data_IF_289082352075
#
_entry.id   IF_289082352075
#
_cell.length_a   1.000
_cell.length_b   1.000
_cell.length_c   1.000
_cell.angle_alpha   90.00
_cell.angle_beta   90.00
_cell.angle_gamma   90.00
#
_symmetry.space_group_name_H-M   'P 1'
#
loop_
_entity.id
_entity.type
_entity.pdbx_description
1 polymer ?
#
# COMPACT_ATOMS: atom_id res chain seq x y z
N UNK A 1 -30.60 -11.39 -13.88
CA UNK A 1 -30.07 -9.85 -14.26
C UNK A 1 -28.58 -9.88 -13.63
N UNK A 2 -28.11 -10.22 -15.13
CA UNK A 2 -26.25 -10.17 -14.80
C UNK A 2 -25.35 -9.21 -14.38
N UNK A 3 -25.22 -8.89 -13.36
CA UNK A 3 -23.93 -7.87 -13.10
C UNK A 3 -22.49 -8.47 -13.92
N UNK A 4 -22.44 -8.55 -14.29
CA UNK A 4 -20.72 -8.64 -15.41
C UNK A 4 -19.54 -8.18 -14.88
N UNK A 5 -18.69 -8.38 -14.25
CA UNK A 5 -17.55 -7.35 -14.13
C UNK A 5 -16.95 -7.10 -15.69
N UNK A 6 -16.59 -7.92 -16.27
CA UNK A 6 -15.71 -7.29 -17.65
C UNK A 6 -16.98 -6.23 -18.13
N UNK A 7 -18.27 -6.14 -18.05
CA UNK A 7 -19.38 -4.93 -18.34
C UNK A 7 -18.49 -3.48 -17.88
N UNK A 8 -18.38 -3.83 -16.52
CA UNK A 8 -17.72 -2.57 -16.02
C UNK A 8 -16.51 -2.11 -16.35
N UNK A 9 -15.88 -2.63 -16.88
CA UNK A 9 -14.35 -2.40 -17.36
C UNK A 9 -14.15 -1.68 -19.01
N UNK A 10 -15.30 -2.29 -19.40
CA UNK A 10 -15.46 -1.72 -20.71
C UNK A 10 -16.43 -0.47 -21.28
N UNK A 11 -17.49 -0.46 -20.29
CA UNK A 11 -18.77 -0.04 -20.28
C UNK A 11 -18.81 0.36 -18.78
N UNK A 12 -18.27 1.39 -18.07
CA UNK A 12 -18.42 1.63 -16.69
C UNK A 12 -19.90 2.50 -16.34
N UNK A 13 -20.63 3.22 -17.54
CA UNK A 13 -21.52 4.21 -17.07
C UNK A 13 -22.95 3.09 -16.90
N UNK A 14 -22.98 2.04 -17.27
CA UNK A 14 -24.04 1.50 -17.30
C UNK A 14 -23.85 0.32 -16.43
N UNK A 15 -22.90 0.05 -16.03
CA UNK A 15 -22.26 -1.19 -15.08
C UNK A 15 -22.76 -0.90 -13.63
N UNK A 16 -23.28 0.67 -13.41
CA UNK A 16 -23.40 0.94 -12.10
C UNK A 16 -24.77 1.79 -11.83
N UNK A 17 -25.57 1.59 -12.86
CA UNK A 17 -26.93 1.80 -12.58
C UNK A 17 -27.89 0.96 -12.00
N UNK A 18 -27.40 -0.02 -10.98
CA UNK A 18 -27.77 -0.70 -9.90
C UNK A 18 -26.56 -0.75 -9.17
N UNK A 19 -27.45 -0.79 -7.58
CA UNK A 19 -26.55 -1.36 -6.27
C UNK A 19 -25.64 -1.73 -6.36
N UNK A 20 -24.76 -1.19 -6.83
CA UNK A 20 -23.15 -1.87 -6.56
C UNK A 20 -22.71 -2.23 -5.31
N UNK A 21 -22.54 -3.37 -5.12
CA UNK A 21 -22.78 -3.40 -3.63
C UNK A 21 -21.05 -3.41 -3.04
N UNK A 22 -21.15 -2.74 -2.10
CA UNK A 22 -19.45 -2.87 -1.72
C UNK A 22 -18.48 -3.77 -1.36
N UNK A 23 -19.21 -5.12 -1.07
CA UNK A 23 -18.58 -6.26 -1.68
C UNK A 23 -17.71 -6.80 -2.93
N UNK A 24 -18.23 -6.60 -3.67
CA UNK A 24 -17.46 -6.47 -4.53
C UNK A 24 -16.45 -5.48 -5.00
N UNK A 25 -16.62 -4.40 -4.78
CA UNK A 25 -15.24 -3.29 -4.76
C UNK A 25 -14.07 -3.82 -4.00
N UNK A 26 -14.54 -4.47 -2.66
CA UNK A 26 -13.63 -5.17 -1.60
C UNK A 26 -13.06 -6.28 -2.60
N UNK A 27 -13.96 -7.48 -2.75
CA UNK A 27 -13.60 -8.55 -3.41
C UNK A 27 -12.98 -8.27 -4.55
N UNK A 28 -12.68 -7.45 -5.15
CA UNK A 28 -11.64 -6.79 -6.79
C UNK A 28 -10.53 -6.44 -5.72
N UNK A 29 -10.87 -5.67 -4.67
CA UNK A 29 -9.17 -4.84 -3.85
C UNK A 29 -8.74 -6.13 -3.60
N UNK A 30 -9.37 -6.95 -2.63
CA UNK A 30 -8.62 -8.37 -1.84
C UNK A 30 -7.62 -9.30 -3.17
N UNK A 31 -8.60 -9.32 -4.04
CA UNK A 31 -7.58 -10.09 -5.13
C UNK A 31 -6.58 -9.47 -5.90
N UNK A 32 -6.49 -8.12 -5.85
CA UNK A 32 -5.63 -7.32 -6.04
C UNK A 32 -4.00 -7.55 -5.35
N UNK A 33 -4.79 -7.22 -4.04
CA UNK A 33 -3.41 -7.10 -2.91
C UNK A 33 -2.95 -9.13 -2.93
N UNK A 34 -3.82 -10.09 -3.15
CA UNK A 34 -3.60 -11.24 -3.43
C UNK A 34 -2.47 -11.52 -4.12
N UNK A 35 -2.75 -10.91 -5.83
CA UNK A 35 -2.07 -10.62 -7.00
C UNK A 35 -1.00 -9.78 -6.88
N UNK A 36 -0.98 -9.19 -6.32
CA UNK A 36 0.50 -8.01 -5.48
C UNK A 36 1.22 -8.62 -4.87
N UNK A 37 0.85 -9.50 -4.06
CA UNK A 37 1.64 -9.86 -2.99
C UNK A 37 2.22 -11.20 -3.70
N UNK A 38 1.64 -12.24 -4.38
CA UNK A 38 2.00 -13.00 -5.38
C UNK A 38 3.15 -12.46 -5.98
N UNK A 39 2.71 -11.74 -6.84
CA UNK A 39 3.91 -11.32 -8.26
C UNK A 39 5.44 -10.44 -7.30
N UNK A 40 5.31 -10.12 -6.22
CA UNK A 40 6.50 -9.77 -5.56
C UNK A 40 7.26 -10.69 -4.71
N UNK A 41 6.51 -12.18 -4.54
CA UNK A 41 7.12 -13.11 -3.95
C UNK A 41 7.86 -14.08 -5.11
N UNK A 42 7.32 -14.20 -6.38
CA UNK A 42 7.82 -14.50 -7.36
C UNK A 42 8.74 -13.84 -8.14
N UNK A 43 8.65 -12.30 -8.01
CA UNK A 43 10.29 -11.57 -8.28
C UNK A 43 11.28 -11.91 -7.03
N UNK A 44 11.04 -11.64 -6.14
CA UNK A 44 11.77 -12.21 -4.75
C UNK A 44 12.18 -13.76 -5.37
N UNK A 45 12.01 -14.35 -5.83
CA UNK A 45 12.38 -15.65 -6.26
C UNK A 45 13.37 -15.88 -7.13
N UNK A 46 12.46 -14.81 -8.30
CA UNK A 46 13.70 -14.64 -9.63
C UNK A 46 15.00 -14.40 -9.38
N UNK A 47 14.75 -12.87 -8.30
CA UNK A 47 16.42 -12.38 -7.86
C UNK A 47 17.02 -13.39 -6.96
N UNK A 48 16.45 -14.20 -6.04
CA UNK A 48 16.94 -14.87 -5.42
C UNK A 48 17.76 -15.94 -6.30
N UNK A 49 16.83 -16.68 -7.44
CA UNK A 49 17.47 -17.80 -8.49
C UNK A 49 18.63 -17.01 -9.22
N UNK A 50 18.43 -15.96 -9.75
CA UNK A 50 19.82 -15.42 -10.42
C UNK A 50 20.84 -14.59 -9.61
N UNK A 51 20.65 -14.58 -8.58
CA UNK A 51 21.76 -14.21 -7.65
C UNK A 51 23.03 -15.48 -7.13
N UNK A 52 23.67 -15.47 -8.06
CA UNK A 52 24.71 -17.05 -8.02
C UNK A 52 25.73 -16.37 -7.26
N UNK A 53 26.50 -16.82 -6.54
CA UNK A 53 27.75 -16.65 -5.83
C UNK A 53 27.71 -16.62 -4.32
N UNK A 54 28.84 -16.47 -3.54
CA UNK A 54 29.11 -16.61 -2.29
C UNK A 54 29.95 -15.17 -2.22
N UNK A 55 29.88 -14.09 -1.10
CA UNK A 55 30.27 -12.92 -0.76
C UNK A 55 30.92 -13.20 1.04
N UNK A 56 32.16 -13.06 0.95
CA UNK A 56 33.03 -12.91 2.25
C UNK A 56 32.42 -11.87 3.13
N UNK A 57 31.88 -12.36 4.29
CA UNK A 57 31.36 -11.66 5.28
C UNK A 57 31.94 -11.60 6.72
N UNK A 58 31.86 -11.11 7.80
CA UNK A 58 32.70 -10.95 9.18
C UNK A 58 31.56 -11.90 9.61
N UNK A 59 32.36 -13.00 10.29
CA UNK A 59 31.64 -14.28 11.01
C UNK A 59 30.62 -13.00 11.73
N UNK A 60 28.68 -13.43 11.86
CA UNK A 60 28.39 -12.98 13.02
C UNK A 60 28.18 -13.77 14.42
N UNK A 61 28.76 -14.81 14.36
CA UNK A 61 29.28 -15.96 15.25
C UNK A 61 30.39 -15.79 15.95
N UNK A 62 31.39 -14.59 15.69
CA UNK A 62 32.78 -14.87 16.14
C UNK A 62 32.33 -12.74 16.74
N UNK A 63 32.47 -12.57 17.88
CA UNK A 63 32.83 -11.38 18.97
C UNK A 63 34.03 -10.76 17.70
N UNK A 64 33.38 -9.39 18.21
CA UNK A 64 34.90 -8.45 17.14
C UNK A 64 35.64 -8.51 17.44
N UNK A 65 36.65 -8.01 16.99
CA UNK A 65 37.98 -7.97 16.75
C UNK A 65 38.50 -7.16 18.49
N UNK A 66 37.81 -6.10 18.48
CA UNK A 66 37.90 -5.38 19.93
C UNK A 66 37.90 -6.48 21.01
N UNK A 67 36.70 -6.88 21.06
CA UNK A 67 36.39 -8.06 22.06
C UNK A 67 37.78 -9.33 22.29
N UNK A 68 37.84 -9.46 20.96
CA UNK A 68 39.22 -10.81 21.02
C UNK A 68 40.08 -10.41 21.57
N UNK A 69 40.73 -9.24 21.32
CA UNK A 69 42.08 -8.40 21.83
C UNK A 69 41.79 -8.47 23.26
N UNK A 70 40.99 -8.06 23.57
CA UNK A 70 40.34 -7.59 25.01
C UNK A 70 40.65 -9.39 25.77
N UNK A 71 39.60 -10.20 24.93
CA UNK A 71 39.42 -11.48 25.91
C UNK A 71 41.06 -12.37 26.09
N UNK A 72 42.01 -12.10 24.84
CA UNK A 72 43.17 -12.25 25.59
C UNK A 72 43.97 -11.97 26.56
N UNK A 73 43.35 -10.73 27.32
CA UNK A 73 44.19 -10.23 27.83
C UNK A 73 43.47 -9.96 29.84
N UNK A 74 42.21 -10.21 29.68
CA UNK A 74 41.20 -10.05 30.45
C UNK A 74 40.40 -11.30 30.97
N UNK A 75 40.10 -11.51 31.76
CA UNK A 75 39.08 -12.62 32.83
C UNK A 75 37.77 -12.03 32.59
N UNK A 76 37.86 -11.15 31.91
CA UNK A 76 36.32 -10.69 32.40
C UNK A 76 35.41 -11.10 31.19
N UNK A 77 36.56 -10.94 29.87
CA UNK A 77 36.11 -11.62 28.61
C UNK A 77 36.20 -12.88 28.42
N UNK A 78 36.70 -13.84 29.28
CA UNK A 78 36.98 -15.36 29.29
C UNK A 78 36.00 -16.01 28.69
N UNK A 79 34.56 -15.65 29.07
CA UNK A 79 33.28 -16.28 28.06
C UNK A 79 33.48 -16.32 26.62
N UNK A 80 33.84 -14.96 26.09
CA UNK A 80 34.15 -15.09 24.40
C UNK A 80 35.36 -15.81 24.03
N UNK A 81 36.79 -15.97 25.04
CA UNK A 81 37.81 -16.48 24.08
C UNK A 81 37.52 -17.84 23.43
N UNK A 82 36.49 -19.05 23.84
CA UNK A 82 36.51 -20.32 23.04
C UNK A 82 36.08 -20.02 21.54
N UNK A 83 35.04 -19.07 21.39
CA UNK A 83 34.53 -18.44 20.25
C UNK A 83 35.36 -17.66 19.22
N UNK A 84 36.10 -16.59 20.23
CA UNK A 84 37.57 -15.82 19.36
C UNK A 84 37.82 -17.13 18.61
N UNK A 85 39.01 -17.97 19.49
CA UNK A 85 39.98 -18.72 18.76
C UNK A 85 39.37 -20.03 18.10
N UNK A 86 37.84 -20.12 17.63
CA UNK A 86 37.72 -20.88 16.60
C UNK A 86 36.94 -20.98 15.93
N UNK A 87 36.17 -19.82 16.35
CA UNK A 87 35.06 -19.15 14.85
C UNK A 87 35.83 -18.81 14.24
N UNK A 88 36.06 -18.57 12.56
CA UNK A 88 36.82 -17.79 11.66
C UNK A 88 36.28 -16.26 11.68
N UNK A 89 36.98 -15.88 11.32
CA UNK A 89 37.06 -13.72 11.57
C UNK A 89 36.32 -13.76 10.08
N UNK A 90 36.12 -14.53 8.63
CA UNK A 90 35.05 -14.21 8.11
C UNK A 90 34.99 -15.32 7.21
N UNK A 91 33.24 -15.73 7.11
CA UNK A 91 32.62 -16.55 5.93
C UNK A 91 31.78 -16.28 5.02
N UNK A 92 32.27 -17.47 4.09
CA UNK A 92 31.14 -17.37 3.09
C UNK A 92 29.65 -17.57 2.80
N UNK A 93 29.52 -16.89 2.51
CA UNK A 93 27.29 -16.57 2.65
C UNK A 93 27.47 -16.36 1.45
N UNK A 94 26.01 -17.41 0.99
CA UNK A 94 25.14 -17.62 -0.75
C UNK A 94 24.48 -15.67 -0.14
N UNK A 95 25.00 -15.22 -1.33
CA UNK A 95 24.32 -13.91 -1.61
C UNK A 95 22.54 -13.93 -1.68
N UNK A 96 22.03 -15.30 -2.35
CA UNK A 96 21.01 -15.40 -2.08
C UNK A 96 20.22 -15.58 -0.44
N UNK A 97 21.12 -15.47 0.15
CA UNK A 97 20.40 -15.70 1.73
C UNK A 97 19.99 -14.51 2.17
N UNK A 98 20.67 -13.60 1.65
CA UNK A 98 20.54 -12.05 1.67
C UNK A 98 18.96 -11.22 0.89
N UNK A 99 19.33 -11.86 -0.46
CA UNK A 99 18.19 -11.68 -1.42
C UNK A 99 16.70 -11.77 -0.51
N UNK A 100 16.23 -13.06 0.17
CA UNK A 100 14.71 -13.66 -0.09
C UNK A 100 14.63 -12.87 1.10
N UNK A 101 15.38 -12.28 2.26
CA UNK A 101 14.85 -12.01 3.71
C UNK A 101 14.32 -10.49 3.55
N UNK A 102 15.18 -9.63 2.19
CA UNK A 102 14.85 -8.39 2.06
C UNK A 102 13.81 -8.21 0.97
N UNK A 103 13.74 -9.59 0.10
CA UNK A 103 12.34 -9.10 -0.84
C UNK A 103 10.87 -9.61 0.00
N UNK A 104 11.18 -10.84 1.07
CA UNK A 104 9.79 -11.34 1.69
C UNK A 104 9.41 -9.83 2.69
N UNK A 105 9.98 -8.97 3.50
CA UNK A 105 10.01 -7.82 3.65
C UNK A 105 8.65 -7.12 2.58
N UNK A 106 9.43 -6.61 1.69
CA UNK A 106 8.41 -6.21 0.81
C UNK A 106 7.37 -6.81 -0.16
N UNK A 107 7.38 -7.80 0.25
CA UNK A 107 6.24 -8.84 -0.02
C UNK A 107 4.76 -8.53 0.87
N UNK A 108 5.09 -8.19 2.22
CA UNK A 108 4.10 -7.96 3.09
C UNK A 108 3.20 -6.40 2.95
N UNK A 109 4.45 -5.27 2.48
CA UNK A 109 3.99 -4.19 2.05
C UNK A 109 3.16 -4.33 0.49
N UNK A 110 3.52 -4.86 -0.26
CA UNK A 110 2.93 -5.30 -1.59
C UNK A 110 1.58 -5.41 -1.63
N UNK A 111 1.87 -6.60 -0.49
CA UNK A 111 0.13 -7.15 -0.33
C UNK A 111 -1.20 -6.12 0.15
N UNK A 112 -0.39 -5.11 1.01
CA UNK A 112 -1.33 -4.08 1.51
C UNK A 112 -1.50 -3.19 0.58
N UNK A 113 -0.18 -2.42 -0.15
CA UNK A 113 -0.59 -1.63 -1.22
C UNK A 113 -1.78 -1.42 -1.61
N UNK A 114 -2.52 -2.25 -2.65
CA UNK A 114 -4.06 -2.04 -3.54
C UNK A 114 -5.49 -1.61 -2.43
N UNK A 115 -4.85 -2.18 -1.04
CA UNK A 115 -5.98 -1.41 0.40
C UNK A 115 -6.11 -0.21 0.41
N UNK A 116 -4.49 -0.02 0.93
CA UNK A 116 -4.58 1.21 1.20
C UNK A 116 -4.95 2.44 0.09
N UNK A 117 -4.25 2.08 -1.12
CA UNK A 117 -4.65 3.41 -2.26
C UNK A 117 -6.60 2.80 -2.53
N UNK A 118 -6.85 2.04 -2.46
CA UNK A 118 -8.40 1.90 -2.36
C UNK A 118 -9.08 2.63 -1.32
N UNK A 119 -9.11 2.58 -0.09
CA UNK A 119 -9.15 3.65 1.31
C UNK A 119 -8.56 5.18 0.72
N UNK A 120 -7.33 5.39 0.84
CA UNK A 120 -7.01 7.14 0.10
C UNK A 120 -7.94 7.39 -1.16
N UNK A 121 -8.01 6.80 -2.27
CA UNK A 121 -8.73 7.56 -3.21
C UNK A 121 -9.96 7.03 -2.75
N UNK A 122 -10.75 6.20 -2.04
CA UNK A 122 -12.22 6.14 -1.73
C UNK A 122 -12.77 7.22 -0.79
N UNK A 123 -11.64 7.71 -0.04
CA UNK A 123 -11.93 8.81 0.94
C UNK A 123 -11.72 10.30 0.64
N UNK A 124 -10.61 10.73 -0.69
CA UNK A 124 -10.42 11.68 -1.17
C UNK A 124 -11.94 11.78 -2.32
N UNK A 125 -12.61 10.80 -2.54
CA UNK A 125 -13.33 10.71 -3.35
C UNK A 125 -15.37 11.60 -2.25
N UNK A 126 -14.74 10.43 -1.17
CA UNK A 126 -15.75 10.59 -0.34
C UNK A 126 -15.88 12.25 0.54
N UNK A 127 -14.52 12.89 0.53
CA UNK A 127 -14.87 14.34 0.84
C UNK A 127 -14.74 15.12 -0.03
N UNK A 128 -14.19 14.54 -1.37
CA UNK A 128 -14.53 15.79 -2.58
C UNK A 128 -15.67 15.85 -2.59
N UNK A 129 -16.65 14.89 -2.74
CA UNK A 129 -18.12 15.10 -3.33
C UNK A 129 -19.27 14.67 -2.68
N UNK A 130 -18.62 14.67 -0.92
CA UNK A 130 -19.68 14.47 0.16
C UNK A 130 -20.30 15.96 0.86
N UNK A 131 -20.12 16.68 -0.18
CA UNK A 131 -20.66 18.58 0.43
C UNK A 131 -21.53 19.08 -0.41
N UNK A 132 -21.89 18.36 -1.75
CA UNK A 132 -22.54 19.13 -2.70
C UNK A 132 -23.90 19.55 -2.51
N UNK A 133 -24.59 19.13 -1.66
CA UNK A 133 -26.24 20.02 -0.78
C UNK A 133 -26.11 19.38 0.22
N UNK A 134 -25.39 21.01 0.75
CA UNK A 134 -25.05 20.92 2.20
C UNK A 134 -26.16 21.13 3.35
N UNK A 135 -27.54 20.52 3.26
CA UNK A 135 -28.84 21.25 4.32
C UNK A 135 -29.19 19.72 5.03
N UNK A 136 -29.09 18.73 4.27
CA UNK A 136 -29.46 17.62 4.45
C UNK A 136 -28.28 16.42 4.87
N UNK A 137 -27.74 15.92 6.17
CA UNK A 137 -26.88 15.33 6.43
C UNK A 137 -27.14 13.73 6.01
N UNK A 138 -28.15 13.34 5.36
CA UNK A 138 -28.44 12.18 4.87
C UNK A 138 -28.03 12.18 3.10
N UNK A 139 -27.96 13.40 2.47
CA UNK A 139 -27.51 13.13 1.31
C UNK A 139 -26.34 13.27 1.06
N UNK A 140 -25.17 13.43 1.72
CA UNK A 140 -23.62 12.60 1.28
C UNK A 140 -23.74 11.16 0.58
N UNK A 141 -22.82 11.42 -0.35
CA UNK A 141 -22.49 10.42 -0.94
C UNK A 141 -21.94 9.23 0.05
N UNK A 142 -23.12 8.14 -0.19
CA UNK A 142 -21.89 6.54 0.91
C UNK A 142 -21.11 6.53 0.53
N UNK A 143 -20.18 6.41 1.61
CA UNK A 143 -18.44 5.81 1.19
C UNK A 143 -18.49 4.33 0.90
N UNK A 144 -19.33 3.38 1.43
CA UNK A 144 -19.95 2.41 0.86
C UNK A 144 -20.34 2.03 -0.58
N UNK A 145 -20.48 3.00 -1.34
CA UNK A 145 -20.92 3.44 -2.64
C UNK A 145 -19.78 3.67 -3.12
N UNK A 146 -18.89 5.04 -3.32
CA UNK A 146 -17.72 4.92 -3.36
C UNK A 146 -16.65 4.26 -3.60
N UNK A 147 -16.41 3.52 -2.22
CA UNK A 147 -15.83 2.38 -1.92
C UNK A 147 -16.03 1.31 -3.02
N UNK A 148 -17.20 1.04 -3.65
CA UNK A 148 -17.38 -0.23 -4.32
C UNK A 148 -17.13 0.52 -5.54
N UNK A 149 -17.38 1.53 -6.50
CA UNK A 149 -17.03 2.26 -7.61
C UNK A 149 -15.48 2.23 -7.68
N UNK A 150 -14.86 2.48 -6.49
CA UNK A 150 -13.31 2.67 -6.82
C UNK A 150 -12.44 1.32 -6.60
N UNK A 151 -13.22 0.78 -5.67
CA UNK A 151 -13.06 -0.94 -5.74
C UNK A 151 -12.74 -1.68 -7.43
N UNK A 152 -13.87 -1.45 -7.97
CA UNK A 152 -14.10 -2.10 -9.38
C UNK A 152 -13.05 -1.24 -10.52
N UNK A 153 -12.67 0.12 -10.11
CA UNK A 153 -11.83 0.69 -11.16
C UNK A 153 -10.49 0.94 -10.97
N UNK A 154 -10.13 0.20 -10.04
CA UNK A 154 -8.58 -0.24 -9.62
C UNK A 154 -8.58 -1.90 -10.27
N UNK A 155 -9.60 -2.77 -10.60
CA UNK A 155 -9.12 -3.79 -11.24
C UNK A 155 -8.28 -3.87 -12.42
N UNK A 156 -8.03 -3.14 -13.40
CA UNK A 156 -7.23 -2.50 -14.60
C UNK A 156 -5.94 -3.04 -14.12
N UNK A 157 -5.46 -2.57 -12.83
CA UNK A 157 -4.28 -2.71 -11.84
C UNK A 157 -3.77 -4.58 -12.12
N UNK A 158 -4.73 -5.51 -11.95
CA UNK A 158 -4.37 -7.00 -12.59
C UNK A 158 -3.18 -6.86 -13.29
N UNK A 159 -3.46 -6.48 -14.53
CA UNK A 159 -2.47 -6.63 -15.73
C UNK A 159 -0.96 -6.17 -15.39
N UNK A 160 -0.86 -4.96 -14.55
CA UNK A 160 0.25 -4.99 -14.13
C UNK A 160 1.08 -6.02 -13.12
N UNK A 161 0.53 -5.77 -12.44
CA UNK A 161 0.84 -6.72 -11.06
C UNK A 161 1.46 -8.37 -11.90
N UNK A 162 0.02 -8.90 -12.38
CA UNK A 162 0.30 -9.65 -13.32
C UNK A 162 1.81 -10.09 -14.29
N UNK A 163 2.12 -8.77 -15.00
CA UNK A 163 2.61 -8.81 -15.84
C UNK A 163 4.28 -8.45 -14.94
N UNK A 164 4.65 -8.18 -14.28
CA UNK A 164 5.94 -8.10 -13.26
C UNK A 164 6.54 -9.17 -13.32
N UNK A 165 6.55 -10.19 -12.60
CA UNK A 165 7.09 -11.51 -12.93
C UNK A 165 8.03 -11.76 -14.21
N UNK A 166 7.55 -12.07 -15.32
CA UNK A 166 8.21 -11.83 -17.05
C UNK A 166 8.86 -10.43 -16.86
N UNK A 167 8.56 -9.37 -16.37
CA UNK A 167 9.31 -8.39 -16.59
C UNK A 167 10.92 -8.34 -15.87
N UNK A 168 10.45 -9.14 -14.16
CA UNK A 168 11.82 -8.85 -13.37
C UNK A 168 12.42 -9.76 -14.12
N UNK A 169 12.30 -11.36 -14.43
CA UNK A 169 13.20 -12.39 -14.73
C UNK A 169 13.49 -11.86 -16.67
N UNK A 170 12.97 -10.87 -17.36
CA UNK A 170 13.48 -10.75 -17.80
C UNK A 170 15.21 -9.22 -17.93
N UNK A 171 14.35 -8.67 -16.63
CA UNK A 171 16.13 -8.13 -16.58
C UNK A 171 16.85 -8.07 -15.98
N UNK A 172 16.74 -9.67 -14.86
CA UNK A 172 17.45 -10.18 -14.23
C UNK A 172 18.36 -10.99 -15.53
N UNK A 173 18.10 -11.60 -16.55
CA UNK A 173 18.85 -12.53 -17.97
C UNK A 173 20.31 -12.00 -17.61
N UNK A 174 20.97 -10.44 -17.91
CA UNK A 174 22.08 -10.41 -17.74
C UNK A 174 22.46 -9.95 -16.31
N UNK A 175 22.12 -10.36 -15.32
CA UNK A 175 22.51 -9.68 -14.15
C UNK A 175 23.72 -10.61 -13.41
N UNK A 176 24.27 -10.02 -12.74
CA UNK A 176 25.55 -10.13 -12.08
C UNK A 176 26.12 -9.59 -10.67
N UNK A 177 25.34 -10.18 -9.79
CA UNK A 177 25.40 -9.51 -8.17
C UNK A 177 26.84 -8.82 -7.79
N UNK A 178 27.28 -7.72 -7.44
CA UNK A 178 28.37 -7.61 -6.89
C UNK A 178 28.70 -7.50 -5.78
N UNK A 179 27.80 -7.88 -4.89
CA UNK A 179 27.63 -7.71 -3.58
C UNK A 179 26.58 -7.96 -2.88
N UNK A 180 26.26 -7.91 -1.89
CA UNK A 180 24.95 -7.72 -0.98
C UNK A 180 24.22 -6.33 -0.92
N UNK A 181 24.76 -5.67 -1.41
CA UNK A 181 24.21 -3.86 -1.48
C UNK A 181 23.33 -3.77 -2.55
N UNK A 182 24.12 -4.29 -4.01
CA UNK A 182 23.55 -4.59 -5.27
C UNK A 182 22.38 -5.81 -5.10
N UNK A 183 22.62 -6.70 -4.35
CA UNK A 183 21.82 -7.73 -4.10
C UNK A 183 19.84 -7.64 -3.62
N UNK A 184 20.07 -6.17 -2.66
CA UNK A 184 19.19 -5.48 -2.10
C UNK A 184 18.69 -4.83 -2.96
N UNK A 185 19.00 -3.98 -3.68
CA UNK A 185 19.01 -3.30 -4.72
C UNK A 185 18.38 -3.95 -5.87
N UNK A 186 18.68 -4.99 -6.38
CA UNK A 186 17.65 -5.86 -7.61
C UNK A 186 16.84 -6.34 -6.24
N UNK A 187 16.41 -6.67 -4.92
CA UNK A 187 14.79 -7.01 -4.94
C UNK A 187 14.50 -5.78 -4.73
N UNK A 188 14.75 -4.77 -4.70
CA UNK A 188 13.69 -3.77 -4.47
C UNK A 188 13.28 -3.19 -5.62
N UNK A 189 14.52 -3.12 -6.54
CA UNK A 189 13.82 -3.32 -7.87
C UNK A 189 13.35 -3.67 -8.78
N UNK A 190 12.98 -5.64 -8.47
CA UNK A 190 12.39 -6.09 -8.90
C UNK A 190 10.67 -6.31 -8.42
N UNK A 191 10.41 -4.60 -7.94
CA UNK A 191 8.99 -4.61 -7.21
C UNK A 191 8.42 -3.54 -8.54
N UNK A 192 9.06 -2.64 -8.97
CA UNK A 192 9.08 -1.87 -10.04
C UNK A 192 9.82 -1.96 -11.25
N UNK A 193 10.17 -3.00 -11.87
CA UNK A 193 11.02 -2.88 -13.24
C UNK A 193 11.46 -2.09 -13.78
N UNK A 194 12.59 -1.78 -14.22
CA UNK A 194 13.14 -0.64 -14.65
C UNK A 194 12.72 -1.06 -16.60
N UNK A 195 11.97 -1.08 -17.14
CA UNK A 195 11.86 -1.10 -18.26
C UNK A 195 10.77 -0.50 -18.63
N UNK A 196 11.07 0.33 -20.23
CA UNK A 196 10.35 0.86 -21.15
C UNK A 196 8.63 0.03 -20.63
N UNK A 197 8.89 -0.49 -21.41
CA UNK A 197 7.55 -1.61 -21.34
C UNK A 197 6.66 -1.78 -20.25
N UNK A 198 7.19 -2.20 -19.33
CA UNK A 198 6.46 -2.34 -18.38
C UNK A 198 6.08 -0.74 -17.52
N UNK A 199 6.88 0.56 -18.08
CA UNK A 199 6.28 1.89 -17.55
C UNK A 199 5.30 1.82 -18.93
N UNK A 200 4.84 1.22 -19.93
CA UNK A 200 3.98 1.51 -20.52
C UNK A 200 2.62 0.80 -20.34
N UNK A 201 3.28 -0.50 -19.45
CA UNK A 201 2.01 -1.40 -19.08
C UNK A 201 1.06 -0.48 -18.02
N UNK A 202 2.09 -0.21 -16.82
CA UNK A 202 1.92 0.73 -15.91
C UNK A 202 0.49 2.03 -16.13
N UNK A 203 0.93 3.03 -17.29
CA UNK A 203 0.71 4.06 -17.83
C UNK A 203 -0.85 3.71 -17.83
N UNK A 204 -1.01 2.62 -19.22
CA UNK A 204 -2.04 1.58 -19.55
C UNK A 204 -3.15 1.62 -18.95
N UNK A 205 -2.88 1.09 -17.83
CA UNK A 205 -3.65 0.68 -16.61
C UNK A 205 -4.41 1.56 -16.08
N UNK A 206 -2.93 2.88 -15.65
CA UNK A 206 -3.64 3.77 -14.75
C UNK A 206 -5.11 4.91 -15.97
N UNK A 207 -3.98 5.14 -17.05
CA UNK A 207 -5.28 5.63 -17.90
C UNK A 207 -6.68 4.29 -18.05
N UNK A 208 -6.57 3.43 -18.17
CA UNK A 208 -7.83 2.52 -18.17
C UNK A 208 -8.69 2.75 -16.49
N UNK A 209 -7.74 2.90 -15.30
CA UNK A 209 -8.55 2.84 -14.59
C UNK A 209 -9.18 4.26 -13.89
N UNK A 210 -8.67 5.34 -14.47
CA UNK A 210 -9.10 6.70 -15.01
C UNK A 210 -10.36 6.60 -15.60
N UNK A 211 -10.50 5.87 -16.96
CA UNK A 211 -11.53 5.61 -17.65
C UNK A 211 -12.86 5.05 -17.00
N UNK A 212 -12.39 3.83 -16.38
CA UNK A 212 -13.51 3.25 -15.70
C UNK A 212 -13.78 4.12 -14.06
N UNK A 213 -13.00 4.56 -13.44
CA UNK A 213 -13.38 5.53 -12.12
C UNK A 213 -14.28 6.90 -12.78
N UNK A 214 -13.77 7.47 -14.15
CA UNK A 214 -14.67 8.47 -14.45
C UNK A 214 -16.36 8.11 -14.54
N UNK A 215 -16.87 7.04 -15.23
CA UNK A 215 -17.86 5.99 -15.64
C UNK A 215 -18.72 5.68 -14.20
N UNK A 216 -17.77 5.24 -13.50
CA UNK A 216 -18.37 4.61 -12.16
C UNK A 216 -18.91 5.24 -11.21
N UNK A 217 -18.19 6.63 -10.97
CA UNK A 217 -18.46 7.67 -10.36
C UNK A 217 -19.36 8.50 -10.73
N UNK A 218 -19.53 8.89 -11.66
CA UNK A 218 -20.38 9.34 -12.23
C UNK A 218 -21.80 8.88 -12.52
N UNK A 219 -22.44 7.44 -12.52
CA UNK A 219 -23.15 6.84 -12.37
C UNK A 219 -23.68 6.71 -10.75
N UNK A 220 -22.30 7.13 -10.13
CA UNK A 220 -22.43 6.20 -8.72
C UNK A 220 -22.80 7.11 -7.99
N UNK A 221 -22.61 8.75 -8.37
CA UNK A 221 -22.37 10.09 -7.34
C UNK A 221 -23.66 10.98 -8.00
N UNK A 222 -23.64 10.74 -9.11
CA UNK A 222 -24.69 11.57 -9.99
C UNK A 222 -24.31 13.38 -10.40
N UNK A 223 -23.00 13.17 -10.08
CA UNK A 223 -22.63 14.33 -10.40
C UNK A 223 -22.10 15.44 -11.66
N UNK A 224 -22.20 16.56 -11.92
CA UNK A 224 -21.12 16.95 -13.31
C UNK A 224 -20.09 16.86 -13.38
N UNK A 225 -20.28 16.20 -15.25
CA UNK A 225 -18.86 15.82 -15.53
C UNK A 225 -17.81 16.07 -15.22
N UNK A 226 -17.61 17.57 -15.33
CA UNK A 226 -15.57 18.11 -14.91
C UNK A 226 -15.22 17.88 -13.59
N UNK A 227 -15.67 18.07 -12.77
CA UNK A 227 -15.39 17.54 -11.13
C UNK A 227 -14.70 16.03 -11.29
N UNK A 228 -15.65 15.10 -11.51
CA UNK A 228 -15.31 14.04 -11.64
C UNK A 228 -13.83 13.57 -12.47
N UNK A 229 -13.81 14.17 -13.42
CA UNK A 229 -12.88 13.95 -14.73
C UNK A 229 -11.61 14.38 -13.97
N UNK A 230 -11.31 15.45 -13.30
CA UNK A 230 -10.44 16.13 -12.67
C UNK A 230 -10.12 15.10 -11.37
N UNK A 231 -11.08 15.12 -10.49
CA UNK A 231 -10.45 13.71 -9.53
C UNK A 231 -9.88 12.58 -10.09
N UNK A 232 -9.80 12.13 -11.36
CA UNK A 232 -9.74 10.48 -11.77
C UNK A 232 -8.46 10.84 -12.34
N UNK A 233 -8.71 12.58 -12.78
CA UNK A 233 -7.13 11.99 -13.28
C UNK A 233 -6.06 12.33 -12.67
N UNK A 234 -6.72 13.29 -11.32
CA UNK A 234 -5.88 13.69 -10.52
C UNK A 234 -4.82 12.38 -9.86
N UNK A 235 -6.30 11.50 -9.22
CA UNK A 235 -5.81 9.86 -8.72
C UNK A 235 -4.65 9.47 -9.60
N UNK A 236 -5.02 9.19 -10.78
CA UNK A 236 -4.25 8.29 -11.72
C UNK A 236 -3.14 8.87 -11.75
N UNK A 237 -2.68 9.89 -11.40
CA UNK A 237 -1.83 10.68 -11.92
C UNK A 237 -0.96 10.66 -10.06
N UNK A 238 -1.69 10.99 -8.90
CA UNK A 238 -0.87 10.42 -7.58
C UNK A 238 -0.29 8.93 -7.60
N UNK A 239 -1.32 7.85 -8.48
CA UNK A 239 -0.85 6.51 -8.32
C UNK A 239 0.19 6.34 -9.29
N UNK A 240 0.05 7.41 -10.55
CA UNK A 240 1.59 7.25 -11.51
C UNK A 240 2.75 6.86 -11.14
N UNK A 241 2.82 8.06 -9.71
CA UNK A 241 4.31 8.32 -8.96
C UNK A 241 4.38 7.42 -8.12
N UNK A 242 3.52 6.76 -7.39
CA UNK A 242 3.63 5.10 -6.35
C UNK A 242 4.34 4.02 -7.28
N UNK A 243 3.70 4.01 -8.97
CA UNK A 243 3.69 2.52 -9.54
C UNK A 243 5.64 2.91 -10.44
N UNK A 244 6.28 4.34 -9.84
CA UNK A 244 7.45 4.37 -10.60
C UNK A 244 8.29 4.41 -9.86
N UNK A 245 8.07 4.77 -8.17
CA UNK A 245 9.51 5.16 -6.78
C UNK A 245 8.60 4.89 -6.05
N UNK A 246 8.75 3.20 -5.49
CA UNK A 246 7.95 2.97 -4.30
C UNK A 246 9.39 3.12 -3.23
N UNK A 247 8.78 4.32 -1.83
CA UNK A 247 9.24 4.68 -0.92
C UNK A 247 8.89 3.71 -0.20
N UNK A 248 10.29 2.93 0.22
CA UNK A 248 10.28 1.39 1.52
C UNK A 248 10.91 2.33 2.88
N UNK A 249 9.83 2.82 3.82
CA UNK A 249 10.01 3.17 5.44
C UNK A 249 10.59 1.90 6.28
N UNK A 250 10.64 0.76 6.10
CA UNK A 250 11.26 -0.22 6.55
C UNK A 250 10.23 -1.05 7.38
N UNK A 251 10.32 -2.53 7.76
CA UNK A 251 9.00 -3.17 8.40
C UNK A 251 8.37 -2.73 9.44
N UNK A 252 9.10 -1.78 10.39
CA UNK A 252 8.71 -0.80 11.09
C UNK A 252 7.81 0.25 10.76
N UNK A 253 7.22 1.19 10.36
CA UNK A 253 6.78 1.63 9.76
C UNK A 253 5.61 1.09 8.98
N UNK A 254 5.39 -0.08 8.19
CA UNK A 254 4.60 -0.57 7.59
C UNK A 254 3.11 -1.03 9.25
N UNK A 255 3.88 -1.37 10.45
CA UNK A 255 3.11 -1.64 11.22
C UNK A 255 2.51 -0.55 11.54
N UNK A 256 3.04 0.81 11.39
CA UNK A 256 2.28 2.24 12.11
C UNK A 256 1.32 2.78 10.56
N UNK A 257 1.54 2.21 9.88
CA UNK A 257 0.96 2.50 8.18
C UNK A 257 -0.22 1.69 8.47
N UNK A 258 -0.18 0.11 9.23
CA UNK A 258 -1.85 -0.33 8.61
C UNK A 258 -2.41 0.31 10.06
N UNK A 259 -1.89 0.43 11.25
CA UNK A 259 -2.46 1.01 12.26
C UNK A 259 -3.40 2.77 12.01
N UNK A 260 -2.38 3.16 11.30
CA UNK A 260 -3.04 4.71 10.87
C UNK A 260 -4.32 4.60 9.71
N UNK A 261 -3.82 3.45 8.83
CA UNK A 261 -5.25 2.51 7.39
C UNK A 261 -6.32 2.31 8.19
N UNK A 262 -6.06 1.44 9.60
CA UNK A 262 -7.40 1.20 10.56
C UNK A 262 -8.20 2.15 10.73
N UNK A 263 -7.44 3.10 11.96
CA UNK A 263 -7.55 4.31 12.56
C UNK A 263 -8.57 5.36 11.76
N UNK A 264 -7.63 6.14 10.36
CA UNK A 264 -8.54 6.63 9.12
C UNK A 264 -9.76 6.09 8.44
N UNK A 265 -9.70 4.79 8.47
CA UNK A 265 -10.71 4.34 7.66
C UNK A 265 -11.84 3.54 8.41
N UNK A 266 -12.06 3.76 9.53
CA UNK A 266 -12.85 3.50 10.56
C UNK A 266 -13.21 4.93 10.64
N UNK A 267 -12.86 6.02 11.08
CA UNK A 267 -13.01 7.42 11.06
C UNK A 267 -13.77 8.01 9.81
N UNK A 268 -13.73 7.84 8.54
CA UNK A 268 -13.66 7.90 7.38
C UNK A 268 -15.54 7.43 7.27
N UNK A 269 -15.29 5.91 7.75
CA UNK A 269 -16.80 5.04 7.36
C UNK A 269 -17.83 5.70 8.68
N UNK A 270 -17.04 5.78 9.68
CA UNK A 270 -18.03 6.34 11.35
C UNK A 270 -17.93 7.64 11.81
N UNK A 271 -17.74 9.15 10.95
CA UNK A 271 -17.10 9.97 11.69
C UNK A 271 -18.48 10.38 12.58
N UNK A 272 -19.76 10.35 12.85
CA UNK A 272 -20.67 10.77 13.29
C UNK A 272 -20.51 9.58 14.88
N UNK A 273 -20.20 8.42 14.75
CA UNK A 273 -20.06 7.26 15.84
C UNK A 273 -18.95 8.12 17.01
N UNK A 274 -17.87 8.22 15.98
CA UNK A 274 -16.27 8.55 16.74
C UNK A 274 -17.01 10.27 17.34
N UNK A 275 -17.47 11.14 16.72
CA UNK A 275 -18.27 12.46 16.96
C UNK A 275 -19.05 12.57 18.53
N UNK A 276 -20.37 11.36 18.23
CA UNK A 276 -21.25 10.66 19.54
C UNK A 276 -20.69 10.43 20.73
N UNK A 277 -19.07 9.94 20.35
CA UNK A 277 -18.45 9.30 21.50
C UNK A 277 -17.92 10.43 21.92
N UNK A 278 -16.97 11.28 21.32
CA UNK A 278 -16.41 12.15 21.96
C UNK A 278 -17.24 13.37 22.26
N UNK A 279 -18.52 13.60 22.09
CA UNK A 279 -19.46 14.15 22.98
C UNK A 279 -20.07 13.41 24.00
N UNK A 280 -19.81 12.06 24.02
CA UNK A 280 -20.42 11.61 25.47
C UNK A 280 -19.23 11.47 26.62
N UNK A 281 -17.82 11.58 26.06
CA UNK A 281 -16.86 12.10 26.86
C UNK A 281 -17.08 13.35 27.47
N UNK A 282 -17.09 14.23 27.08
CA UNK A 282 -17.09 15.67 27.03
C UNK A 282 -18.21 16.09 28.18
N UNK A 283 -19.40 15.32 27.80
CA UNK A 283 -20.70 15.09 28.78
C UNK A 283 -20.68 14.67 30.23
N UNK A 284 -19.71 13.97 30.16
CA UNK A 284 -19.20 12.86 31.50
C UNK A 284 -18.78 14.02 32.94
N UNK A 285 -17.85 15.33 32.17
CA UNK A 285 -17.76 16.55 33.11
C UNK A 285 -19.43 17.62 33.87
N UNK A 286 -20.30 17.99 32.35
CA UNK A 286 -21.14 18.89 32.36
C UNK A 286 -22.42 18.16 31.89
N UNK A 287 -23.08 18.49 33.10
CA UNK A 287 -24.87 18.15 32.93
C UNK A 287 -25.27 17.11 32.49
N UNK A 288 -25.61 15.74 32.67
CA UNK A 288 -26.05 14.35 32.03
C UNK A 288 -27.47 14.73 31.34
N UNK A 289 -27.84 14.30 30.38
CA UNK A 289 -29.29 14.29 29.84
C UNK A 289 -29.63 14.82 28.47
N UNK A 290 -29.13 15.47 27.76
CA UNK A 290 -29.39 16.01 27.02
C UNK A 290 -28.21 15.37 25.59
N UNK A 291 -29.61 14.37 24.33
CA UNK A 291 -29.00 14.19 23.33
C UNK A 291 -28.43 15.04 22.47
N UNK A 292 -26.80 15.81 22.44
CA UNK A 292 -26.11 16.38 21.69
C UNK A 292 -25.87 16.38 20.44
N UNK A 293 -26.86 16.68 19.32
CA UNK A 293 -26.32 16.53 17.86
C UNK A 293 -25.14 16.74 17.55
N UNK A 294 -24.42 16.04 16.63
CA UNK A 294 -23.43 16.25 16.29
C UNK A 294 -23.00 17.69 14.93
N UNK A 295 -22.55 18.50 15.59
CA UNK A 295 -22.73 19.83 14.86
C UNK A 295 -21.97 19.69 13.44
N UNK A 296 -22.43 19.25 12.03
CA UNK A 296 -21.87 19.36 10.59
C UNK A 296 -20.12 19.80 10.69
N UNK A 297 -19.70 20.77 10.72
CA UNK A 297 -18.85 20.59 10.58
C UNK A 297 -17.00 20.00 11.56
N UNK A 298 -18.04 19.60 12.92
CA UNK A 298 -17.27 18.81 13.18
C UNK A 298 -17.05 17.20 12.85
N UNK A 299 -17.86 17.07 12.25
CA UNK A 299 -17.94 15.88 11.12
C UNK A 299 -17.28 15.93 10.33
N UNK A 300 -17.13 17.19 9.70
CA UNK A 300 -16.42 17.30 8.42
C UNK A 300 -14.84 17.32 8.79
N UNK A 301 -14.43 17.88 10.26
CA UNK A 301 -12.95 18.10 10.55
C UNK A 301 -12.81 16.68 10.64
N UNK A 302 -13.38 15.37 11.35
CA UNK A 302 -12.84 14.36 11.67
C UNK A 302 -12.56 13.38 10.47
N UNK A 303 -14.17 13.68 9.25
CA UNK A 303 -13.48 13.24 7.66
C UNK A 303 -11.57 13.60 7.53
N UNK A 304 -11.93 14.65 7.41
CA UNK A 304 -10.40 15.41 6.58
C UNK A 304 -9.69 14.57 8.09
N UNK A 305 -9.40 14.80 9.13
CA UNK A 305 -8.34 14.22 10.14
C UNK A 305 -7.96 12.52 9.60
N UNK A 306 -9.21 11.87 9.55
CA UNK A 306 -9.41 10.48 9.41
C UNK A 306 -9.11 10.22 8.02
N UNK A 307 -8.77 11.40 6.90
CA UNK A 307 -8.54 11.48 5.61
C UNK A 307 -6.99 11.26 5.76
N UNK A 308 -6.16 12.40 6.40
CA UNK A 308 -5.16 12.79 6.57
C UNK A 308 -4.52 11.40 6.83
N UNK A 309 -4.98 10.68 8.38
CA UNK A 309 -4.63 9.06 8.33
C UNK A 309 -4.38 8.46 7.55
N UNK A 310 -5.30 8.38 6.84
CA UNK A 310 -5.40 7.35 5.63
C UNK A 310 -4.36 7.84 4.74
N UNK A 311 -3.82 8.33 4.30
CA UNK A 311 -3.30 9.13 3.68
C UNK A 311 -1.52 8.70 4.23
N UNK A 312 -1.55 9.38 5.60
CA UNK A 312 -0.04 8.54 6.15
C UNK A 312 0.33 7.37 5.92
N UNK A 313 -0.82 6.40 6.47
CA UNK A 313 -1.14 5.06 6.29
C UNK A 313 -0.89 4.47 5.63
N UNK A 314 -1.23 5.26 4.11
CA UNK A 314 -1.04 4.73 2.16
C UNK A 314 0.29 5.15 2.20
N UNK A 315 0.55 5.85 2.58
CA UNK A 315 2.32 6.38 2.53
C UNK A 315 3.46 5.48 3.05
N UNK A 316 3.48 4.70 4.16
CA UNK A 316 3.61 3.98 5.45
C UNK A 316 3.81 2.79 4.98
N UNK A 317 3.08 2.21 4.39
CA UNK A 317 2.81 1.12 3.83
C UNK A 317 2.91 0.85 2.40
N UNK A 318 3.43 1.96 1.76
CA UNK A 318 4.02 2.26 0.58
C UNK A 318 2.86 2.12 -0.86
N UNK A 319 1.73 2.41 -0.46
CA UNK A 319 0.53 2.63 -1.17
C UNK A 319 0.60 4.03 -2.17
N UNK A 320 0.96 4.83 -1.53
CA UNK A 320 0.79 6.38 -1.90
C UNK A 320 2.23 6.75 -1.44
N UNK A 321 2.43 7.89 -3.00
CA UNK A 321 4.13 8.60 -2.61
C UNK A 321 4.16 9.64 -1.92
N UNK A 322 5.29 10.50 -1.22
CA UNK A 322 6.03 11.31 -1.84
C UNK A 322 7.70 11.07 -1.45
N UNK A 323 8.37 11.76 -2.72
CA UNK A 323 10.17 11.53 -2.53
C UNK A 323 11.01 12.36 -0.81
#
# INVERSE_FOLDING_TARGET
>A
MDWSPLRALVRPERAFDEDVRARVGLAVVLALCVLNGVAATQGAGAVASATDGTVTVDNPDRPGDWICDEAATDDFYENYREACANEPETVERSLSSYARPAADALAGTAFLAPLAVWLAVSGVIALAFGGASADDPSDRVRLSTVAAATGVGLAPAALRYAARPFFVERSLSDYSPAGIESTRDAAAAAMTPESTLYALVVVATLAWSAYVWRGTWRAAIGTESRRVDAVAVGCAAVLSLSAFSPVYLGGGAAIYGILFLLLGGLGLAFPRVLERIELAFDLIGTRGGESVEPKPWRVYLEQVGSLLFVLFGAVAVGGLLFP
#
